data_IF_831729187718
#
_entry.id   IF_831729187718
#
_cell.length_a   1.000
_cell.length_b   1.000
_cell.length_c   1.000
_cell.angle_alpha   90.00
_cell.angle_beta   90.00
_cell.angle_gamma   90.00
#
_symmetry.space_group_name_H-M   'P 1'
#
loop_
_entity.id
_entity.type
_entity.pdbx_description
1 polymer ?
#
# COMPACT_ATOMS: atom_id res chain seq x y z
N UNK A 1 -9.11 1.87 -13.08
CA UNK A 1 -9.93 3.01 -12.16
C UNK A 1 -11.18 2.27 -10.75
N UNK A 2 -10.75 2.35 -9.99
CA UNK A 2 -11.71 2.05 -8.91
C UNK A 2 -11.77 3.08 -8.20
N UNK A 3 -11.73 4.46 -7.82
CA UNK A 3 -11.07 5.65 -7.44
C UNK A 3 -12.17 5.47 -5.66
N UNK A 4 -13.12 4.62 -5.84
CA UNK A 4 -14.37 4.52 -4.57
C UNK A 4 -13.57 3.74 -3.52
N UNK A 5 -12.59 2.85 -4.14
CA UNK A 5 -12.24 1.57 -3.18
C UNK A 5 -11.73 1.84 -2.26
N UNK A 6 -12.29 1.54 -0.90
CA UNK A 6 -11.60 1.54 0.49
C UNK A 6 -10.74 0.71 1.05
N UNK A 7 -11.08 -0.63 0.88
CA UNK A 7 -10.35 -1.97 0.93
C UNK A 7 -9.81 -2.64 0.02
N UNK A 8 -8.23 -2.80 0.26
CA UNK A 8 -8.20 -3.84 -0.74
C UNK A 8 -7.22 -4.97 0.03
N UNK A 9 -7.71 -6.31 0.00
CA UNK A 9 -6.70 -7.27 0.91
C UNK A 9 -6.12 -8.25 -0.56
N UNK A 10 -5.04 -8.18 -0.40
CA UNK A 10 -4.29 -9.28 -1.42
C UNK A 10 -3.34 -10.05 -0.99
N UNK A 11 -3.27 -10.71 0.73
CA UNK A 11 -1.98 -11.32 1.57
C UNK A 11 -1.87 -12.20 0.40
N UNK A 12 -1.25 -13.15 1.14
CA UNK A 12 -0.84 -14.44 0.97
C UNK A 12 -1.12 -14.77 -0.46
N UNK A 13 -0.27 -14.24 -1.33
CA UNK A 13 -0.21 -14.53 -2.97
C UNK A 13 1.30 -14.45 -3.23
N UNK A 14 1.68 -14.42 -4.39
CA UNK A 14 3.03 -14.45 -5.35
C UNK A 14 3.32 -13.16 -6.09
N UNK A 15 2.37 -11.70 -5.13
CA UNK A 15 2.64 -10.91 -6.33
C UNK A 15 3.70 -9.92 -5.91
N UNK A 16 4.63 -9.90 -6.92
CA UNK A 16 6.01 -9.31 -7.77
C UNK A 16 6.26 -7.80 -7.54
N UNK A 17 5.05 -7.39 -7.62
CA UNK A 17 4.53 -5.49 -8.30
C UNK A 17 3.05 -5.67 -7.43
N UNK A 18 2.44 -4.22 -7.12
CA UNK A 18 1.12 -4.09 -6.66
C UNK A 18 1.44 -2.79 -7.38
N UNK A 19 0.20 -2.37 -7.98
CA UNK A 19 0.19 -0.92 -8.58
C UNK A 19 -1.45 -0.12 -8.19
N UNK A 20 -1.20 0.52 -7.02
CA UNK A 20 -2.39 1.03 -5.98
C UNK A 20 -2.22 2.78 -6.34
N UNK A 21 -1.73 2.89 -7.88
CA UNK A 21 -1.93 4.51 -8.23
C UNK A 21 -3.30 4.71 -8.54
N UNK A 22 -3.89 6.02 -7.87
CA UNK A 22 -5.05 6.45 -8.35
C UNK A 22 -6.40 6.02 -7.12
N UNK A 23 -6.13 5.01 -6.37
CA UNK A 23 -6.79 4.63 -5.23
C UNK A 23 -6.84 5.68 -3.99
N UNK A 24 -7.04 6.73 -4.53
CA UNK A 24 -6.83 7.70 -3.15
C UNK A 24 -7.71 7.95 -2.47
N UNK A 25 -8.97 7.17 -2.54
CA UNK A 25 -9.40 6.77 -1.57
C UNK A 25 -9.61 5.39 -0.91
N UNK A 26 -8.58 4.90 -0.67
CA UNK A 26 -7.97 3.86 0.37
C UNK A 26 -7.71 4.25 1.14
N UNK A 27 -8.09 3.26 2.33
CA UNK A 27 -8.27 3.46 3.86
C UNK A 27 -7.68 2.78 4.00
N UNK A 28 -7.69 1.38 3.73
CA UNK A 28 -6.96 -0.05 4.18
C UNK A 28 -5.80 -0.85 2.99
N UNK A 29 -5.08 -1.26 2.90
CA UNK A 29 -4.43 -2.13 2.14
C UNK A 29 -3.42 -3.05 2.68
N UNK A 30 -4.02 -4.17 2.59
CA UNK A 30 -3.68 -5.36 2.96
C UNK A 30 -3.06 -6.42 1.75
N UNK A 31 -1.41 -6.23 2.10
CA UNK A 31 -0.36 -6.78 0.95
C UNK A 31 0.73 -7.54 1.47
N UNK A 32 -0.09 -8.06 2.80
CA UNK A 32 0.87 -9.06 3.66
C UNK A 32 1.62 -9.81 2.56
N UNK A 33 2.23 -10.82 3.15
CA UNK A 33 3.48 -12.64 2.85
C UNK A 33 3.34 -12.50 0.90
N UNK A 34 3.82 -11.73 0.29
CA UNK A 34 3.88 -11.45 -1.14
C UNK A 34 5.33 -11.04 -1.33
N UNK A 35 6.04 -11.01 -2.41
CA UNK A 35 7.04 -11.00 -3.21
C UNK A 35 7.26 -9.32 -3.78
N UNK A 36 6.77 -8.75 -3.18
CA UNK A 36 6.87 -7.12 -3.70
C UNK A 36 8.65 -6.78 -3.05
N UNK A 37 9.26 -6.54 -3.81
CA UNK A 37 10.61 -5.31 -3.99
C UNK A 37 10.40 -4.01 -3.74
N UNK A 38 9.45 -3.66 -4.05
CA UNK A 38 9.15 -1.77 -4.18
C UNK A 38 7.41 -2.37 -3.79
N UNK A 39 7.14 -0.79 -2.91
CA UNK A 39 5.32 -0.71 -2.36
C UNK A 39 5.54 0.98 -2.45
N UNK A 40 4.88 1.03 -3.92
CA UNK A 40 4.44 3.15 -3.60
C UNK A 40 2.68 3.58 -3.12
N UNK A 41 3.11 3.78 -1.99
CA UNK A 41 1.79 4.80 -1.56
C UNK A 41 1.57 5.57 -1.55
N UNK A 42 2.94 6.52 -2.31
CA UNK A 42 2.38 7.92 -2.29
C UNK A 42 1.47 8.68 -2.73
N UNK A 43 0.38 9.46 -2.37
CA UNK A 43 -0.64 9.87 -3.03
C UNK A 43 -1.90 9.45 -2.41
N UNK A 44 -1.70 7.69 -1.77
CA UNK A 44 -3.14 7.21 -0.89
C UNK A 44 -3.49 7.92 0.61
N UNK A 45 -3.93 9.36 0.02
CA UNK A 45 -3.97 10.55 1.37
C UNK A 45 -4.76 9.90 2.27
N UNK A 46 -5.74 8.86 2.10
CA UNK A 46 -7.20 8.57 3.15
C UNK A 46 -6.80 7.29 3.86
N UNK A 47 -5.01 6.89 3.50
CA UNK A 47 -5.16 5.16 3.82
C UNK A 47 -4.43 5.47 5.03
N UNK A 48 -5.40 4.77 6.07
CA UNK A 48 -5.02 4.71 7.39
C UNK A 48 -4.79 3.33 7.90
N UNK A 49 -4.52 2.00 6.98
CA UNK A 49 -3.78 0.97 8.05
C UNK A 49 -2.93 0.66 6.14
N UNK A 50 -1.92 0.45 6.67
CA UNK A 50 -0.74 -0.69 5.56
C UNK A 50 -0.34 -1.93 6.51
N UNK A 51 -0.70 -2.99 6.03
CA UNK A 51 -0.09 -3.90 6.26
C UNK A 51 0.72 -4.42 5.15
N UNK A 52 2.20 -4.54 5.12
CA UNK A 52 3.06 -4.81 3.89
C UNK A 52 4.40 -6.15 4.66
N UNK A 53 3.93 -6.71 5.48
CA UNK A 53 4.96 -7.43 6.26
C UNK A 53 4.87 -8.86 5.14
N UNK A 54 6.17 -9.44 5.59
CA UNK A 54 6.12 -10.69 5.03
C UNK A 54 6.39 -10.30 3.54
N UNK A 55 7.29 -9.26 2.67
CA UNK A 55 7.54 -9.13 1.38
C UNK A 55 9.01 -8.77 1.39
N UNK A 56 9.57 -8.51 0.55
CA UNK A 56 10.90 -8.49 0.07
C UNK A 56 11.12 -6.88 -0.32
N UNK A 57 10.55 -5.73 0.62
CA UNK A 57 10.68 -4.82 0.14
C UNK A 57 11.80 -4.29 0.46
N UNK A 58 12.65 -3.64 0.00
CA UNK A 58 14.27 -2.96 -0.18
C UNK A 58 13.83 -1.59 -0.48
N UNK A 59 12.44 -1.12 -0.60
CA UNK A 59 11.91 0.40 -0.55
C UNK A 59 10.52 0.34 -0.44
N UNK A 60 10.01 1.46 0.81
CA UNK A 60 8.73 1.50 0.97
C UNK A 60 8.33 3.13 1.02
N UNK A 61 7.96 3.68 -0.07
CA UNK A 61 7.83 4.97 0.05
C UNK A 61 6.14 5.18 0.36
N UNK A 62 6.03 6.12 0.98
CA UNK A 62 5.47 6.65 2.24
C UNK A 62 5.07 8.09 2.00
N UNK A 63 5.33 8.94 1.19
CA UNK A 63 5.61 10.26 0.99
C UNK A 63 4.68 10.59 1.03
N UNK A 64 3.87 11.96 1.29
CA UNK A 64 2.86 12.59 1.41
C UNK A 64 1.68 11.84 2.48
N UNK A 65 1.92 10.30 2.96
CA UNK A 65 1.11 10.09 4.06
C UNK A 65 1.41 10.57 5.07
N UNK A 66 1.13 11.81 5.62
CA UNK A 66 0.95 13.03 6.67
C UNK A 66 0.33 12.21 8.01
N UNK A 67 0.26 11.15 8.40
CA UNK A 67 -0.50 10.28 9.75
C UNK A 67 0.67 9.30 9.62
N UNK A 68 1.65 8.35 9.11
CA UNK A 68 3.04 8.02 9.11
C UNK A 68 3.76 9.07 9.29
N UNK A 69 3.83 10.32 8.94
CA UNK A 69 5.25 11.05 9.16
C UNK A 69 4.85 11.26 10.83
N UNK A 70 5.55 11.02 11.57
CA UNK A 70 5.79 11.06 13.04
C UNK A 70 6.63 11.34 13.85
N UNK A 71 7.52 12.15 14.23
CA UNK A 71 8.84 12.60 14.80
C UNK A 71 10.03 12.21 13.60
#
# INVERSE_FOLDING_TARGET
GCTALQKLNCRFNKLTALDVSGLTALQELDCQSNQLKTLNVSGLTALQELDCNTNQLKTLNVYGLNRFARA
#
